data_IF_208711134326
#
_entry.id   IF_208711134326
#
_cell.length_a   1.000
_cell.length_b   1.000
_cell.length_c   1.000
_cell.angle_alpha   90.00
_cell.angle_beta   90.00
_cell.angle_gamma   90.00
#
_symmetry.space_group_name_H-M   'P 1'
#
loop_
_entity.id
_entity.type
_entity.pdbx_description
1 polymer ?
#
# COMPACT_ATOMS: atom_id res chain seq x y z
N UNK A 1 26.30 25.40 84.05
CA UNK A 1 27.15 25.76 82.64
C UNK A 1 28.08 24.42 82.82
N UNK A 2 28.54 23.53 83.72
CA UNK A 2 29.17 22.47 83.43
C UNK A 2 29.05 21.74 82.64
N UNK A 3 27.88 21.08 82.16
CA UNK A 3 27.10 20.08 80.87
C UNK A 3 27.00 20.35 79.55
N UNK A 4 27.31 21.59 79.51
CA UNK A 4 27.32 22.37 78.35
C UNK A 4 28.78 22.27 77.43
N UNK A 5 29.52 22.45 78.51
CA UNK A 5 30.93 22.24 78.23
C UNK A 5 31.24 21.12 77.67
N UNK A 6 30.79 19.71 78.74
CA UNK A 6 31.15 18.90 78.24
C UNK A 6 30.89 17.74 76.96
N UNK A 7 29.51 18.68 76.88
CA UNK A 7 28.56 17.83 75.65
C UNK A 7 29.43 18.84 73.94
N UNK A 8 30.02 19.81 73.95
CA UNK A 8 30.63 20.54 73.41
C UNK A 8 31.93 19.81 72.64
N UNK A 9 32.88 19.14 74.03
CA UNK A 9 33.83 18.32 73.80
C UNK A 9 33.87 17.06 72.69
N UNK A 10 32.23 16.48 73.83
CA UNK A 10 32.14 15.12 73.18
C UNK A 10 31.89 15.61 70.73
N UNK A 11 31.21 16.60 71.10
CA UNK A 11 30.65 16.58 69.74
C UNK A 11 31.98 17.23 68.93
N UNK A 12 33.13 17.64 69.29
CA UNK A 12 34.04 18.02 68.48
C UNK A 12 34.82 17.22 68.42
N UNK A 13 35.54 15.91 68.98
CA UNK A 13 35.99 14.37 68.78
C UNK A 13 34.90 13.47 67.73
N UNK A 14 33.67 13.78 68.39
CA UNK A 14 32.79 13.41 66.63
C UNK A 14 33.34 14.27 65.63
N UNK A 15 32.92 14.85 65.71
CA UNK A 15 33.19 15.90 64.10
C UNK A 15 34.47 15.18 63.18
N UNK A 16 35.85 15.41 64.25
CA UNK A 16 37.33 15.31 63.74
C UNK A 16 37.44 13.66 63.43
N UNK A 17 36.50 12.64 64.19
CA UNK A 17 36.64 11.27 63.88
C UNK A 17 35.89 10.91 62.36
N UNK A 18 34.64 11.88 62.45
CA UNK A 18 33.80 11.64 60.51
C UNK A 18 34.49 12.29 59.44
N UNK A 19 35.22 13.36 59.95
CA UNK A 19 36.29 13.67 58.62
C UNK A 19 37.59 13.28 57.95
N UNK A 20 37.63 12.01 59.25
CA UNK A 20 39.35 11.75 59.16
C UNK A 20 38.74 10.24 58.16
N UNK A 21 37.52 9.97 58.64
CA UNK A 21 36.35 8.68 57.79
C UNK A 21 36.36 8.87 56.63
N UNK A 22 35.66 10.10 56.21
CA UNK A 22 35.31 10.60 55.04
C UNK A 22 36.45 10.67 53.83
N UNK A 23 37.82 11.36 54.42
CA UNK A 23 38.97 11.41 53.75
C UNK A 23 39.26 9.75 52.82
N UNK A 24 39.06 9.02 54.39
CA UNK A 24 39.67 7.36 53.91
C UNK A 24 38.73 6.52 53.02
N UNK A 25 37.31 7.11 53.06
CA UNK A 25 36.56 6.38 52.15
C UNK A 25 36.40 7.29 51.21
N UNK A 26 36.61 8.67 50.21
CA UNK A 26 37.28 9.06 49.12
C UNK A 26 38.16 8.58 48.93
N UNK A 27 39.14 8.29 49.62
CA UNK A 27 40.58 7.66 49.29
C UNK A 27 40.63 6.45 48.36
N UNK A 28 39.69 5.36 49.38
CA UNK A 28 39.42 3.99 48.95
C UNK A 28 38.30 4.30 47.20
N UNK A 29 37.61 5.24 47.26
CA UNK A 29 36.39 4.94 46.49
C UNK A 29 37.54 5.86 44.97
N UNK A 30 38.51 6.92 45.06
CA UNK A 30 39.43 7.06 44.19
C UNK A 30 40.19 5.95 43.48
N UNK A 31 40.54 5.51 44.56
CA UNK A 31 41.54 4.27 44.03
C UNK A 31 40.79 3.28 43.50
N UNK A 32 39.57 3.00 43.48
CA UNK A 32 38.64 1.35 42.95
C UNK A 32 37.98 2.60 41.51
N UNK A 33 37.79 4.01 41.54
CA UNK A 33 37.27 3.89 39.82
C UNK A 33 38.33 4.16 38.89
N UNK A 34 39.98 4.40 39.73
CA UNK A 34 41.00 3.84 38.66
C UNK A 34 41.09 3.28 37.91
N UNK A 35 40.80 2.21 38.94
CA UNK A 35 41.06 0.50 38.61
C UNK A 35 39.73 0.28 37.49
N UNK A 36 38.88 0.85 38.07
CA UNK A 36 37.53 0.85 37.09
C UNK A 36 37.58 0.76 36.04
N UNK A 37 38.13 2.60 35.53
CA UNK A 37 38.14 3.18 34.40
C UNK A 37 38.99 2.09 33.39
N UNK A 38 40.34 2.36 34.22
CA UNK A 38 41.39 1.28 33.58
C UNK A 38 41.15 0.10 32.83
N UNK A 39 40.11 -1.16 33.55
CA UNK A 39 39.43 -1.99 33.39
C UNK A 39 38.11 -1.81 32.07
N UNK A 40 37.65 -0.97 32.25
CA UNK A 40 36.34 -0.82 31.31
C UNK A 40 36.90 -0.34 29.97
N UNK A 41 37.88 0.45 29.70
CA UNK A 41 38.68 0.61 28.56
C UNK A 41 38.87 -0.31 27.65
N UNK A 42 39.75 -1.60 28.54
CA UNK A 42 40.03 -2.90 27.98
C UNK A 42 39.19 -3.62 27.81
N UNK A 43 37.77 -4.13 28.18
CA UNK A 43 37.09 -4.81 28.16
C UNK A 43 35.76 -4.06 27.33
N UNK A 44 35.96 -2.47 26.45
CA UNK A 44 35.50 -1.94 25.39
C UNK A 44 36.52 -1.70 24.39
N UNK A 45 37.88 -2.36 24.88
CA UNK A 45 38.36 -2.29 23.10
C UNK A 45 38.57 -4.08 22.34
N UNK A 46 38.38 -4.88 23.49
CA UNK A 46 37.61 -6.37 23.60
C UNK A 46 36.74 -6.36 22.94
N UNK A 47 35.76 -5.50 23.34
CA UNK A 47 34.29 -5.84 22.57
C UNK A 47 34.52 -5.47 21.62
N UNK A 48 35.21 -3.95 20.98
CA UNK A 48 34.89 -3.61 19.94
C UNK A 48 35.77 -4.49 18.33
N UNK A 49 36.80 -5.36 19.62
CA UNK A 49 37.53 -5.90 18.08
C UNK A 49 36.41 -7.34 18.01
N UNK A 50 35.70 -7.89 18.36
CA UNK A 50 34.88 -8.88 18.95
C UNK A 50 33.56 -8.04 18.09
N UNK A 51 33.20 -7.13 18.17
CA UNK A 51 31.86 -6.64 17.38
C UNK A 51 32.44 -6.42 15.97
N UNK A 52 33.37 -6.01 15.44
CA UNK A 52 34.17 -5.75 14.25
C UNK A 52 33.83 -6.73 13.48
N UNK A 53 34.44 -8.35 13.95
CA UNK A 53 34.43 -9.30 13.51
C UNK A 53 32.91 -9.83 12.97
N UNK A 54 31.92 -9.62 13.64
CA UNK A 54 30.45 -10.21 14.11
C UNK A 54 29.60 -9.60 13.35
N UNK A 55 30.30 -7.98 12.72
CA UNK A 55 29.79 -7.37 11.80
C UNK A 55 29.58 -7.60 10.17
N UNK A 56 30.92 -7.96 10.31
CA UNK A 56 31.57 -8.38 9.02
C UNK A 56 30.64 -9.61 8.26
N UNK A 57 30.74 -9.94 9.51
CA UNK A 57 30.10 -11.94 9.17
C UNK A 57 28.40 -11.00 8.97
N UNK A 58 27.56 -10.53 9.31
CA UNK A 58 26.14 -10.26 9.22
C UNK A 58 26.00 -9.93 8.08
N UNK A 59 26.82 -8.66 7.48
CA UNK A 59 26.53 -7.85 5.80
C UNK A 59 26.10 -9.04 4.92
N UNK A 60 27.19 -9.73 4.75
CA UNK A 60 27.23 -10.71 3.46
C UNK A 60 25.97 -11.81 3.79
N UNK A 61 25.31 -12.03 4.69
CA UNK A 61 24.61 -12.78 4.70
C UNK A 61 23.05 -12.17 4.65
N UNK A 62 23.03 -10.69 5.09
CA UNK A 62 21.77 -10.38 4.74
C UNK A 62 21.50 -10.27 3.78
N UNK A 63 22.29 -9.43 2.66
CA UNK A 63 22.31 -9.44 1.14
C UNK A 63 22.17 -10.79 0.00
N UNK A 64 22.85 -11.76 0.88
CA UNK A 64 22.79 -13.09 -0.37
C UNK A 64 21.53 -13.44 0.19
N UNK A 65 20.50 -13.49 1.43
CA UNK A 65 19.64 -13.93 1.81
C UNK A 65 17.95 -13.38 1.19
N UNK A 66 18.18 -11.97 1.43
CA UNK A 66 16.93 -11.01 1.14
C UNK A 66 16.75 -10.79 -0.65
N UNK A 67 17.77 -10.36 -1.08
CA UNK A 67 18.14 -10.21 -2.56
C UNK A 67 17.60 -10.97 -3.82
N UNK A 68 17.64 -12.59 -3.34
CA UNK A 68 16.83 -13.57 -4.71
C UNK A 68 15.44 -13.08 -4.34
N UNK A 69 14.41 -13.26 -3.12
CA UNK A 69 13.32 -13.46 -2.92
C UNK A 69 12.73 -12.12 -3.28
N UNK A 70 13.31 -10.25 -2.98
CA UNK A 70 13.20 -9.70 -3.48
C UNK A 70 13.12 -9.35 -4.73
N UNK A 71 13.95 -9.93 -5.11
CA UNK A 71 14.26 -9.34 -6.96
C UNK A 71 12.82 -10.45 -7.88
N UNK A 72 12.83 -11.53 -7.25
CA UNK A 72 11.66 -12.45 -7.65
C UNK A 72 10.27 -11.86 -7.54
N UNK A 73 10.22 -11.37 -6.51
CA UNK A 73 8.53 -10.88 -6.12
C UNK A 73 8.44 -9.40 -6.73
N UNK A 74 10.03 -8.81 -7.07
CA UNK A 74 9.83 -7.31 -7.72
C UNK A 74 9.16 -7.84 -9.33
N UNK A 75 10.23 -8.96 -9.60
CA UNK A 75 9.44 -9.15 -11.09
C UNK A 75 8.00 -9.59 -11.18
N UNK A 76 7.47 -10.45 -10.20
CA UNK A 76 5.84 -10.26 -10.39
C UNK A 76 5.16 -9.36 -10.09
N UNK A 77 5.46 -8.63 -9.02
CA UNK A 77 4.70 -6.96 -9.01
C UNK A 77 4.86 -6.33 -10.35
N UNK A 78 5.79 -5.95 -11.56
CA UNK A 78 6.01 -5.75 -12.64
C UNK A 78 5.08 -5.86 -13.24
N UNK A 79 5.38 -7.65 -13.18
CA UNK A 79 4.44 -8.49 -14.45
C UNK A 79 2.67 -7.99 -14.45
N UNK A 80 2.61 -8.34 -12.97
CA UNK A 80 0.76 -7.83 -12.56
C UNK A 80 0.53 -6.13 -12.88
N UNK A 81 1.53 -5.59 -12.80
CA UNK A 81 1.32 -4.22 -13.05
C UNK A 81 1.15 -3.43 -14.69
N UNK A 82 1.97 -4.67 -15.63
CA UNK A 82 2.10 -3.97 -17.14
C UNK A 82 0.58 -4.81 -17.19
N UNK A 83 0.56 -5.80 -16.72
CA UNK A 83 -1.05 -6.84 -16.80
C UNK A 83 -2.05 -5.66 -17.12
N UNK A 84 -1.74 -5.09 -15.94
CA UNK A 84 -3.04 -4.60 -15.29
C UNK A 84 -3.32 -3.09 -16.35
N UNK A 85 -2.02 -2.22 -16.45
CA UNK A 85 -2.18 -1.10 -17.28
C UNK A 85 -2.72 -1.92 -18.94
N UNK A 86 -2.60 -2.76 -19.38
CA UNK A 86 -2.76 -3.12 -20.35
C UNK A 86 -4.33 -3.83 -20.76
N UNK A 87 -4.75 -4.03 -19.47
CA UNK A 87 -6.24 -4.01 -19.33
C UNK A 87 -6.71 -3.28 -19.42
N UNK A 88 -6.79 -2.36 -18.62
CA UNK A 88 -7.28 -1.12 -18.24
C UNK A 88 -7.45 -0.23 -19.48
N UNK A 89 -6.33 -0.30 -19.83
CA UNK A 89 -5.87 0.54 -21.26
C UNK A 89 -6.56 -0.01 -22.51
N UNK A 90 -6.64 -1.34 -22.47
CA UNK A 90 -8.03 -2.01 -23.86
C UNK A 90 -9.35 -1.76 -23.02
N UNK A 91 -9.50 -2.16 -21.99
CA UNK A 91 -10.83 -1.85 -21.74
C UNK A 91 -11.22 -0.13 -22.23
N UNK A 92 -10.33 0.99 -21.57
CA UNK A 92 -10.78 2.13 -22.27
C UNK A 92 -10.77 2.41 -23.73
N UNK A 93 -9.79 2.11 -24.34
CA UNK A 93 -10.08 1.92 -26.06
C UNK A 93 -11.07 1.18 -26.68
N UNK A 94 -11.39 -0.42 -25.75
CA UNK A 94 -12.91 -1.00 -26.06
C UNK A 94 -14.39 -0.18 -26.02
N UNK A 95 -14.04 0.41 -24.89
CA UNK A 95 -15.11 1.18 -24.38
C UNK A 95 -15.10 2.24 -25.16
N UNK A 96 -14.28 3.26 -25.73
CA UNK A 96 -14.66 4.33 -26.47
C UNK A 96 -15.03 3.63 -27.98
N UNK A 97 -14.20 2.69 -28.75
CA UNK A 97 -14.80 2.21 -29.79
C UNK A 97 -15.75 1.61 -29.66
N UNK A 98 -16.68 1.04 -29.40
CA UNK A 98 -17.78 0.44 -28.78
C UNK A 98 -18.76 1.97 -28.75
N UNK A 99 -18.56 2.63 -27.85
CA UNK A 99 -19.70 3.34 -27.72
C UNK A 99 -19.80 4.11 -29.18
N UNK A 100 -18.89 4.55 -30.09
CA UNK A 100 -19.22 5.03 -31.31
C UNK A 100 -19.52 4.43 -31.98
N UNK A 101 -19.52 3.08 -31.70
CA UNK A 101 -20.72 1.92 -32.93
C UNK A 101 -22.16 1.94 -32.33
N UNK A 102 -22.12 2.29 -31.03
CA UNK A 102 -23.60 2.14 -30.12
C UNK A 102 -24.36 3.21 -30.87
N UNK A 103 -23.57 4.37 -30.85
CA UNK A 103 -24.35 5.89 -31.31
C UNK A 103 -25.14 5.20 -33.06
N UNK A 104 -24.00 4.55 -33.88
CA UNK A 104 -24.62 3.72 -34.74
C UNK A 104 -25.95 2.94 -34.64
N UNK A 105 -25.88 1.87 -33.80
CA UNK A 105 -26.58 1.42 -33.73
C UNK A 105 -28.01 1.95 -33.07
N UNK A 106 -27.77 2.75 -32.15
CA UNK A 106 -29.13 3.43 -31.72
C UNK A 106 -30.06 3.79 -32.49
N UNK A 107 -29.24 4.55 -33.97
CA UNK A 107 -30.00 4.83 -34.85
C UNK A 107 -30.91 3.65 -35.80
N UNK A 108 -29.58 2.37 -35.41
CA UNK A 108 -30.46 1.41 -36.27
C UNK A 108 -31.65 0.71 -35.61
N UNK A 109 -31.45 1.13 -34.12
CA UNK A 109 -32.62 0.53 -33.26
C UNK A 109 -33.98 1.44 -33.42
N UNK A 110 -33.81 2.34 -33.85
CA UNK A 110 -34.71 3.31 -33.96
C UNK A 110 -35.65 3.32 -35.09
N UNK A 111 -35.14 2.92 -36.01
CA UNK A 111 -35.32 2.04 -37.45
C UNK A 111 -35.69 0.85 -37.70
N UNK A 112 -35.50 -0.12 -36.93
CA UNK A 112 -35.80 -1.57 -36.57
C UNK A 112 -36.66 -1.40 -35.83
N UNK A 113 -37.02 0.14 -34.77
CA UNK A 113 -38.83 -0.28 -34.34
C UNK A 113 -39.20 -0.02 -35.13
N UNK A 114 -39.37 1.12 -35.62
CA UNK A 114 -40.30 1.03 -37.07
C UNK A 114 -40.29 0.57 -37.63
N UNK A 115 -39.60 -0.78 -38.39
CA UNK A 115 -39.21 -1.93 -39.31
C UNK A 115 -40.11 -2.90 -38.40
N UNK A 116 -39.64 -3.27 -37.05
CA UNK A 116 -40.65 -4.42 -36.23
C UNK A 116 -41.61 -4.19 -35.52
N UNK A 117 -42.48 -2.75 -36.18
CA UNK A 117 -43.78 -2.64 -35.51
C UNK A 117 -44.56 -3.05 -37.04
N UNK A 118 -44.19 -3.67 -37.99
CA UNK A 118 -44.69 -4.25 -39.06
C UNK A 118 -45.10 -5.59 -38.74
N UNK A 119 -46.31 -5.94 -38.74
CA UNK A 119 -46.85 -7.27 -38.40
C UNK A 119 -46.89 -8.08 -39.60
N UNK A 120 -45.48 -8.58 -39.99
CA UNK A 120 -45.21 -9.25 -41.26
C UNK A 120 -45.20 -10.96 -41.02
N UNK A 121 -45.47 -11.79 -41.60
CA UNK A 121 -45.59 -13.03 -41.42
C UNK A 121 -45.10 -13.95 -42.79
N UNK A 122 -44.88 -15.03 -42.74
CA UNK A 122 -44.68 -15.64 -44.23
C UNK A 122 -45.60 -16.56 -44.31
N UNK A 123 -46.61 -16.00 -45.30
CA UNK A 123 -47.28 -16.63 -45.98
C UNK A 123 -47.09 -17.98 -47.14
N UNK A 124 -46.93 -18.92 -47.21
CA UNK A 124 -46.84 -19.80 -48.19
C UNK A 124 -45.44 -19.71 -49.22
N UNK A 125 -44.33 -19.21 -48.70
CA UNK A 125 -43.22 -18.86 -49.27
C UNK A 125 -43.50 -17.58 -49.48
N UNK A 126 -43.85 -16.53 -49.35
CA UNK A 126 -44.25 -14.94 -49.52
C UNK A 126 -44.48 -14.29 -48.33
N UNK A 127 -43.78 -12.93 -48.17
CA UNK A 127 -43.92 -12.43 -47.37
C UNK A 127 -45.82 -11.43 -46.94
N UNK A 128 -45.84 -11.70 -46.22
CA UNK A 128 -47.58 -10.81 -45.88
C UNK A 128 -47.32 -10.12 -44.49
N UNK A 129 -48.35 -8.53 -44.77
CA UNK A 129 -48.05 -8.01 -43.88
C UNK A 129 -49.71 -7.30 -43.93
N UNK A 130 -49.87 -7.01 -42.79
CA UNK A 130 -51.39 -6.73 -42.19
C UNK A 130 -51.03 -5.59 -42.89
N UNK A 131 -51.99 -5.00 -43.50
CA UNK A 131 -51.87 -3.69 -43.98
C UNK A 131 -53.70 -3.01 -43.60
N UNK A 132 -53.71 -1.35 -43.09
CA UNK A 132 -54.73 -0.79 -42.98
C UNK A 132 -55.17 -0.18 -44.24
N UNK A 133 -56.17 -1.30 -44.75
CA UNK A 133 -57.38 -1.07 -46.41
C UNK A 133 -57.66 0.08 -46.31
N UNK A 134 -58.51 0.77 -44.90
CA UNK A 134 -59.15 2.17 -44.61
C UNK A 134 -58.39 3.32 -44.63
N UNK A 135 -56.97 3.25 -44.49
CA UNK A 135 -55.78 3.84 -44.47
C UNK A 135 -55.41 4.78 -45.21
N UNK A 136 -54.84 6.30 -45.44
CA UNK A 136 -54.49 6.81 -46.65
C UNK A 136 -53.55 5.84 -47.38
N UNK A 137 -53.15 6.73 -48.68
CA UNK A 137 -52.65 5.52 -49.65
C UNK A 137 -51.40 6.78 -49.59
N UNK A 138 -50.26 6.10 -49.96
CA UNK A 138 -49.20 6.72 -50.35
C UNK A 138 -48.32 6.34 -51.76
N UNK A 139 -47.96 7.38 -52.42
CA UNK A 139 -46.76 7.40 -53.48
C UNK A 139 -47.96 7.83 -54.83
N UNK A 140 -47.43 8.40 -55.91
CA UNK A 140 -47.96 9.07 -56.90
C UNK A 140 -49.50 8.52 -57.51
N UNK A 141 -49.64 7.38 -57.45
CA UNK A 141 -50.26 6.14 -58.06
C UNK A 141 -51.14 5.13 -56.75
N UNK A 142 -50.80 5.55 -55.35
CA UNK A 142 -51.79 5.14 -54.36
C UNK A 142 -51.14 3.63 -53.98
N UNK A 143 -50.38 3.21 -54.37
CA UNK A 143 -49.09 2.09 -54.32
C UNK A 143 -48.51 1.67 -53.13
N UNK A 144 -48.83 2.54 -52.22
CA UNK A 144 -48.53 2.01 -50.66
C UNK A 144 -49.26 1.95 -49.30
N UNK A 145 -49.60 1.35 -48.92
CA UNK A 145 -50.48 1.38 -47.89
C UNK A 145 -49.64 1.21 -46.45
N UNK A 146 -50.24 1.50 -45.31
CA UNK A 146 -49.39 1.57 -43.94
C UNK A 146 -49.49 -0.04 -43.73
N UNK A 147 -48.64 -0.78 -42.61
CA UNK A 147 -48.64 -1.86 -42.36
C UNK A 147 -49.58 -1.05 -40.88
N UNK A 148 -50.59 -1.88 -40.30
CA UNK A 148 -50.53 -1.74 -38.98
C UNK A 148 -49.91 -2.37 -37.94
N UNK A 149 -49.69 -1.75 -36.56
CA UNK A 149 -48.87 -1.69 -35.46
C UNK A 149 -49.32 -3.34 -34.97
N UNK A 150 -48.93 -4.04 -34.30
CA UNK A 150 -49.15 -5.17 -34.09
C UNK A 150 -49.94 -4.99 -32.26
#
# INVERSE_FOLDING_TARGET
MNDVRNASEHLLMLTAQVEDLLVDIRKETKESERILRATREREVATFREQMASILEHHDTRIDDALRPRVVRAWQFVMIVSVLGIVLLGAAVWLSAHYMRVIEQNQLSADLLKAYNRADVTLCDGRLCARVDTKGKRWGEKGEYMPVQPR
#
